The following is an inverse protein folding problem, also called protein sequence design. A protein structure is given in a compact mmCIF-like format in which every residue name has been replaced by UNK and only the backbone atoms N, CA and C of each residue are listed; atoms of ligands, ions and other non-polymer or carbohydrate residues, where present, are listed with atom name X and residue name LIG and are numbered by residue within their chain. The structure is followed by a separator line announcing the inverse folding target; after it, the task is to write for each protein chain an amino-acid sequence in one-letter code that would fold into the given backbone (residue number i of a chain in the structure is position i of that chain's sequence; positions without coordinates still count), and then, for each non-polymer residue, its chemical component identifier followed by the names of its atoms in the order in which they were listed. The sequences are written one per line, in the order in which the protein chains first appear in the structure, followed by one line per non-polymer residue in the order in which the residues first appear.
data_IF_284493272074
#
_entry.id   IF_284493272074
#
_cell.length_a   1.000
_cell.length_b   1.000
_cell.length_c   1.000
_cell.angle_alpha   90.00
_cell.angle_beta   90.00
_cell.angle_gamma   90.00
#
_symmetry.space_group_name_H-M   'P 1'
#
loop_
_entity.id
_entity.type
_entity.pdbx_description
1 polymer ?
#
# COMPACT_ATOMS: atom_id res chain seq x y z
N UNK A 1 29.16 -54.47 54.72
CA UNK A 1 27.86 -53.71 54.73
C UNK A 1 27.69 -52.63 53.51
N UNK A 2 27.58 -53.09 52.54
CA UNK A 2 27.15 -51.79 51.40
C UNK A 2 26.10 -50.46 52.05
N UNK A 3 26.25 -49.38 51.64
CA UNK A 3 24.82 -48.99 51.30
C UNK A 3 25.38 -47.53 50.46
N UNK A 4 24.94 -47.35 49.16
CA UNK A 4 24.80 -46.27 47.94
C UNK A 4 23.88 -45.80 48.07
N UNK A 5 24.12 -44.31 48.52
CA UNK A 5 22.59 -43.23 48.54
C UNK A 5 22.42 -43.13 47.06
N UNK A 6 21.67 -43.37 46.09
CA UNK A 6 21.14 -43.17 44.89
C UNK A 6 20.77 -41.51 44.75
N UNK A 7 21.48 -40.45 44.10
CA UNK A 7 20.87 -39.03 43.52
C UNK A 7 19.67 -39.27 42.45
N UNK A 8 18.83 -38.55 42.99
CA UNK A 8 17.24 -39.18 42.47
C UNK A 8 18.14 -38.33 41.11
N UNK A 9 17.31 -38.83 39.77
CA UNK A 9 17.16 -38.08 38.44
C UNK A 9 16.05 -36.93 38.04
N UNK A 10 16.71 -35.73 37.69
CA UNK A 10 15.77 -34.65 37.75
C UNK A 10 15.20 -34.66 36.05
N UNK A 11 14.17 -35.21 35.96
CA UNK A 11 13.30 -35.73 34.86
C UNK A 11 13.36 -34.44 33.78
N UNK A 12 14.11 -34.57 32.96
CA UNK A 12 13.92 -32.87 31.92
C UNK A 12 12.32 -33.24 31.45
N UNK A 13 11.36 -31.93 31.57
CA UNK A 13 10.17 -31.83 31.00
C UNK A 13 10.38 -32.32 29.56
N UNK A 14 10.35 -32.80 28.34
CA UNK A 14 9.98 -32.42 27.04
C UNK A 14 9.33 -30.69 26.94
N UNK A 15 9.88 -30.12 26.81
CA UNK A 15 9.05 -28.92 26.25
C UNK A 15 8.74 -29.21 24.74
N UNK A 16 8.06 -29.41 24.49
CA UNK A 16 6.89 -29.69 23.40
C UNK A 16 7.00 -28.33 22.35
N UNK A 17 7.68 -27.97 21.31
CA UNK A 17 7.76 -26.51 20.92
C UNK A 17 6.93 -26.66 20.21
N UNK A 18 5.53 -25.84 20.59
CA UNK A 18 4.21 -26.03 19.65
C UNK A 18 4.68 -24.68 18.53
N UNK A 19 5.10 -25.17 17.40
CA UNK A 19 5.74 -24.49 16.13
C UNK A 19 4.13 -23.34 15.75
N UNK A 20 4.66 -22.21 16.10
CA UNK A 20 3.85 -21.16 15.67
C UNK A 20 3.76 -20.67 14.32
N UNK A 21 4.76 -21.40 13.76
CA UNK A 21 4.55 -20.70 12.13
C UNK A 21 2.87 -20.93 11.73
N UNK A 22 2.68 -19.72 11.16
CA UNK A 22 1.78 -19.62 10.42
C UNK A 22 0.44 -19.17 11.28
N UNK A 23 0.55 -18.91 12.11
CA UNK A 23 -0.67 -18.59 13.08
C UNK A 23 -0.82 -17.22 12.75
N UNK A 24 -1.80 -16.13 12.31
CA UNK A 24 -1.83 -15.12 12.18
C UNK A 24 -2.17 -14.28 13.13
N UNK A 25 -1.55 -13.90 13.88
CA UNK A 25 -1.05 -13.21 15.17
C UNK A 25 -2.39 -11.32 14.39
N UNK A 26 -3.74 -11.82 15.57
CA UNK A 26 -4.98 -11.19 15.44
C UNK A 26 -5.43 -11.11 14.15
N UNK A 27 -6.48 -11.22 13.64
CA UNK A 27 -7.15 -10.45 12.42
C UNK A 27 -7.12 -8.72 11.84
N UNK A 28 -6.31 -8.52 12.43
CA UNK A 28 -5.46 -6.66 12.10
C UNK A 28 -6.29 -6.42 10.66
N UNK A 29 -7.30 -5.08 10.31
CA UNK A 29 -8.13 -5.25 9.55
C UNK A 29 -7.34 -4.65 8.53
N UNK A 30 -7.29 -5.01 6.93
CA UNK A 30 -6.58 -4.80 6.07
C UNK A 30 -7.15 -3.15 5.77
N UNK A 31 -5.68 -2.08 5.25
CA UNK A 31 -5.61 -0.66 5.02
C UNK A 31 -7.18 -0.61 4.23
N UNK A 32 -7.51 -1.66 3.33
CA UNK A 32 -8.24 -1.51 2.37
C UNK A 32 -9.57 -1.34 3.45
N UNK A 33 -9.88 -1.91 4.06
CA UNK A 33 -11.17 -2.58 5.22
C UNK A 33 -11.40 -1.73 5.43
N UNK A 34 -10.33 -0.85 6.45
CA UNK A 34 -9.94 0.53 7.19
C UNK A 34 -11.05 1.70 6.68
N UNK A 35 -10.17 1.96 5.08
CA UNK A 35 -10.85 2.78 4.28
C UNK A 35 -12.51 2.97 3.76
N UNK A 36 -12.74 1.82 3.32
CA UNK A 36 -14.00 1.13 3.27
C UNK A 36 -14.80 1.38 4.45
N UNK A 37 -14.02 1.22 5.59
CA UNK A 37 -15.31 1.29 6.77
C UNK A 37 -15.42 2.78 7.13
N UNK A 38 -14.47 3.83 6.76
CA UNK A 38 -14.22 5.50 6.61
C UNK A 38 -15.24 5.84 5.60
N UNK A 39 -15.30 5.54 4.30
CA UNK A 39 -15.89 5.83 3.11
C UNK A 39 -17.31 5.81 3.76
N UNK A 40 -17.83 4.49 4.39
CA UNK A 40 -19.19 4.08 4.87
C UNK A 40 -19.84 4.87 6.06
N UNK A 41 -18.37 5.13 6.57
CA UNK A 41 -18.85 6.35 7.75
C UNK A 41 -19.32 7.84 7.26
N UNK A 42 -17.95 8.00 6.52
CA UNK A 42 -18.49 9.44 5.64
C UNK A 42 -19.84 9.38 4.67
N UNK A 43 -20.77 8.80 4.06
CA UNK A 43 -21.87 8.57 3.36
C UNK A 43 -21.39 8.54 2.41
N UNK A 44 -19.54 8.44 1.69
CA UNK A 44 -19.29 8.28 0.74
C UNK A 44 -19.21 7.43 -0.62
N UNK A 45 -19.60 7.84 -1.69
CA UNK A 45 -19.88 6.20 -2.51
C UNK A 45 -18.98 5.46 -3.20
N UNK A 46 -19.13 5.05 -3.20
CA UNK A 46 -17.60 3.71 -3.69
C UNK A 46 -16.77 4.40 -4.64
N UNK A 47 -17.09 4.60 -5.42
CA UNK A 47 -16.25 5.52 -6.24
C UNK A 47 -15.68 6.74 -6.13
N UNK A 48 -15.90 7.40 -4.53
CA UNK A 48 -15.39 8.33 -3.84
C UNK A 48 -13.82 8.62 -4.42
N UNK A 49 -12.91 9.67 -4.58
CA UNK A 49 -13.56 11.04 -4.76
C UNK A 49 -13.94 11.58 -5.88
N UNK A 50 -14.77 10.36 -7.06
CA UNK A 50 -15.54 10.62 -8.48
C UNK A 50 -17.35 10.87 -7.88
N UNK A 51 -17.67 11.80 -8.68
CA UNK A 51 -19.04 12.44 -8.62
C UNK A 51 -19.74 11.31 -9.15
N UNK A 52 -19.53 10.50 -9.61
CA UNK A 52 -19.94 8.63 -10.42
C UNK A 52 -18.91 7.94 -10.89
N UNK A 53 -19.73 6.60 -10.96
CA UNK A 53 -18.91 5.53 -11.56
C UNK A 53 -19.01 5.80 -13.15
N UNK A 54 -19.56 6.68 -13.84
CA UNK A 54 -19.18 6.96 -15.28
C UNK A 54 -17.75 8.00 -15.26
N UNK A 55 -17.58 9.10 -14.13
CA UNK A 55 -16.66 9.76 -13.96
C UNK A 55 -15.36 9.00 -13.76
N UNK A 56 -15.78 8.16 -12.61
CA UNK A 56 -14.52 6.95 -12.88
C UNK A 56 -14.14 5.94 -13.90
N UNK A 57 -14.79 5.65 -14.45
CA UNK A 57 -14.86 4.50 -15.84
C UNK A 57 -13.95 5.53 -16.91
N UNK A 58 -14.41 7.14 -17.19
CA UNK A 58 -13.62 7.56 -18.01
C UNK A 58 -12.15 8.07 -17.60
N UNK A 59 -11.91 8.47 -15.91
CA UNK A 59 -10.89 8.92 -15.30
C UNK A 59 -9.69 6.95 -15.62
N UNK A 60 -10.30 5.92 -15.82
CA UNK A 60 -9.91 4.62 -15.80
C UNK A 60 -8.59 4.51 -17.19
N UNK A 61 -9.92 5.19 -18.19
CA UNK A 61 -9.70 5.23 -19.64
C UNK A 61 -8.64 6.28 -19.64
N UNK A 62 -8.75 7.56 -19.25
CA UNK A 62 -7.36 8.68 -19.45
C UNK A 62 -6.03 7.95 -18.97
N UNK A 63 -6.22 7.04 -17.53
CA UNK A 63 -5.19 6.64 -17.36
C UNK A 63 -4.26 5.70 -17.95
N UNK A 64 -5.56 4.47 -18.94
CA UNK A 64 -4.74 3.26 -19.68
C UNK A 64 -4.89 3.64 -20.52
N UNK A 65 -5.06 4.60 -21.27
CA UNK A 65 -4.73 4.93 -23.04
C UNK A 65 -3.73 6.04 -23.43
N UNK A 66 -2.65 6.41 -21.89
CA UNK A 66 -1.54 6.54 -22.14
C UNK A 66 -0.78 8.35 -22.93
N UNK A 67 -2.41 8.81 -22.90
CA UNK A 67 -2.60 10.51 -23.41
C UNK A 67 -1.29 11.30 -22.32
N UNK A 68 -0.77 11.85 -23.58
CA UNK A 68 0.22 12.90 -22.96
C UNK A 68 -0.82 14.18 -22.36
N UNK A 69 0.34 14.78 -20.81
CA UNK A 69 -0.68 15.51 -19.87
C UNK A 69 -0.91 16.82 -21.05
N UNK A 70 -0.63 17.52 -21.74
CA UNK A 70 -1.46 18.55 -22.61
C UNK A 70 -2.09 17.81 -23.28
N UNK A 71 -2.46 16.57 -23.59
CA UNK A 71 -3.15 16.18 -24.70
C UNK A 71 -4.58 15.61 -23.46
N UNK A 72 -4.65 15.61 -22.25
CA UNK A 72 -5.37 15.36 -21.25
C UNK A 72 -5.69 16.39 -20.75
N UNK A 73 -5.17 17.62 -20.93
CA UNK A 73 -5.71 18.73 -20.61
C UNK A 73 -6.25 19.13 -21.57
N UNK A 74 -5.96 19.73 -23.36
CA UNK A 74 -6.96 19.74 -24.29
C UNK A 74 -8.04 18.68 -24.64
N UNK A 75 -8.19 17.61 -24.17
CA UNK A 75 -9.41 17.15 -23.56
C UNK A 75 -10.54 17.50 -22.79
N UNK A 76 -10.08 17.43 -21.50
CA UNK A 76 -10.98 17.79 -20.27
C UNK A 76 -11.13 19.55 -20.87
N UNK A 77 -10.49 20.41 -21.22
CA UNK A 77 -11.10 21.68 -21.67
C UNK A 77 -12.13 21.85 -22.62
N UNK A 78 -11.74 20.89 -23.77
CA UNK A 78 -12.89 20.74 -25.40
C UNK A 78 -14.02 20.22 -24.83
N UNK A 79 -13.82 18.21 -24.13
CA UNK A 79 -15.25 17.57 -24.51
C UNK A 79 -15.77 17.77 -23.18
N UNK A 80 -15.27 18.32 -21.70
CA UNK A 80 -15.89 18.56 -20.67
C UNK A 80 -16.68 20.19 -20.98
N UNK A 81 -15.76 21.32 -20.83
CA UNK A 81 -16.33 22.67 -20.94
C UNK A 81 -16.96 22.66 -22.04
N UNK A 82 -17.04 22.83 -23.31
CA UNK A 82 -17.08 22.69 -24.96
C UNK A 82 -18.60 22.44 -25.55
N UNK A 83 -18.87 21.04 -24.96
CA UNK A 83 -19.69 20.20 -25.08
C UNK A 83 -20.96 20.51 -24.53
N UNK A 84 -21.59 21.77 -24.88
CA UNK A 84 -22.47 22.77 -24.41
C UNK A 84 -23.86 21.62 -24.49
N UNK A 85 -24.38 21.20 -25.41
CA UNK A 85 -25.15 19.72 -25.26
C UNK A 85 -24.96 18.88 -23.99
N UNK A 86 -23.29 18.20 -23.63
CA UNK A 86 -23.57 17.25 -22.88
C UNK A 86 -23.84 18.04 -21.19
N UNK A 87 -23.44 20.02 -21.07
CA UNK A 87 -23.98 19.64 -19.64
C UNK A 87 -25.77 19.87 -19.56
N UNK A 88 -26.41 19.50 -20.40
CA UNK A 88 -28.15 19.19 -19.96
C UNK A 88 -28.18 18.40 -19.21
N UNK A 89 -27.84 17.29 -19.43
CA UNK A 89 -27.64 15.37 -19.08
C UNK A 89 -26.71 15.25 -18.22
N UNK A 90 -25.48 15.96 -18.58
CA UNK A 90 -23.65 15.58 -17.61
C UNK A 90 -23.31 16.68 -16.83
N UNK A 91 -24.19 18.02 -16.42
CA UNK A 91 -23.53 18.79 -15.45
C UNK A 91 -23.15 18.03 -14.68
N UNK A 92 -23.93 17.28 -14.07
CA UNK A 92 -24.16 16.09 -12.80
C UNK A 92 -23.19 15.25 -12.88
N UNK A 93 -22.88 14.69 -13.73
CA UNK A 93 -21.90 13.80 -13.86
C UNK A 93 -20.14 13.62 -13.75
N UNK A 94 -19.92 14.64 -14.24
CA UNK A 94 -18.42 15.03 -14.31
C UNK A 94 -18.33 16.57 -13.82
N UNK A 95 -18.21 16.54 -12.46
CA UNK A 95 -18.14 17.41 -11.61
C UNK A 95 -16.52 17.41 -10.81
N UNK A 96 -15.94 16.67 -11.02
CA UNK A 96 -14.50 16.35 -9.40
C UNK A 96 -13.42 16.61 -10.70
N UNK A 97 -13.38 17.16 -11.63
CA UNK A 97 -12.27 17.91 -12.39
C UNK A 97 -12.71 18.20 -13.55
N UNK A 98 -11.70 19.10 -14.37
CA UNK A 98 -12.24 20.13 -15.39
C UNK A 98 -10.86 20.72 -16.21
N UNK A 99 -9.50 20.01 -15.94
CA UNK A 99 -8.28 20.48 -16.16
C UNK A 99 -7.35 19.66 -15.84
N UNK A 100 -6.31 19.47 -16.53
CA UNK A 100 -5.59 17.97 -16.13
C UNK A 100 -5.13 18.18 -14.71
N UNK A 101 -4.57 19.65 -14.27
CA UNK A 101 -4.20 20.00 -12.70
C UNK A 101 -5.30 19.37 -11.73
N UNK A 102 -6.87 19.42 -12.07
CA UNK A 102 -7.89 19.11 -10.83
C UNK A 102 -8.17 17.51 -11.16
N UNK A 103 -8.12 16.75 -12.38
CA UNK A 103 -7.94 15.54 -12.52
C UNK A 103 -6.77 14.83 -11.44
N UNK A 104 -5.72 15.13 -11.73
CA UNK A 104 -4.54 14.46 -10.99
C UNK A 104 -4.88 14.66 -9.78
N UNK A 105 -5.01 15.98 -9.60
CA UNK A 105 -5.19 16.16 -7.90
C UNK A 105 -6.23 15.17 -7.58
N UNK A 106 -7.62 15.10 -8.18
CA UNK A 106 -8.27 13.72 -7.77
C UNK A 106 -7.60 12.07 -7.59
N UNK A 107 -7.15 11.87 -8.90
CA UNK A 107 -6.36 10.97 -8.81
C UNK A 107 -5.54 10.75 -7.25
N UNK A 108 -4.63 11.66 -7.34
CA UNK A 108 -4.14 11.42 -5.93
C UNK A 108 -4.66 11.43 -4.45
N UNK A 109 -6.04 11.75 -4.73
CA UNK A 109 -7.04 11.85 -4.01
C UNK A 109 -7.32 9.80 -3.36
N UNK A 110 -7.61 9.39 -4.31
CA UNK A 110 -7.60 8.20 -4.18
C UNK A 110 -6.53 7.54 -3.35
N UNK A 111 -6.75 6.20 -2.55
CA UNK A 111 -6.09 5.31 -1.61
C UNK A 111 -4.95 5.02 -2.99
N UNK A 112 -4.27 5.39 -2.27
CA UNK A 112 -2.39 4.92 -3.42
C UNK A 112 -2.72 3.56 -2.36
N UNK A 113 -1.58 2.88 -2.17
CA UNK A 113 -0.94 2.13 -2.09
C UNK A 113 -0.11 2.42 -0.76
N UNK A 114 0.25 2.98 0.28
CA UNK A 114 1.11 3.45 1.40
C UNK A 114 2.29 2.68 1.59
N UNK A 115 2.58 2.21 0.82
CA UNK A 115 3.93 1.15 0.08
C UNK A 115 4.51 2.61 0.60
N UNK A 116 5.26 3.19 1.76
CA UNK A 116 6.44 3.64 1.59
C UNK A 116 7.33 3.08 1.68
N UNK A 117 7.83 3.06 0.36
CA UNK A 117 9.15 2.27 0.09
C UNK A 117 10.49 2.68 0.82
N UNK A 118 10.96 2.07 1.99
CA UNK A 118 11.68 3.03 2.57
C UNK A 118 12.94 2.53 2.18
N UNK A 119 13.88 2.91 2.12
CA UNK A 119 15.35 2.34 1.79
C UNK A 119 15.75 2.24 3.59
N UNK A 120 16.05 1.04 3.61
CA UNK A 120 16.60 0.66 4.73
C UNK A 120 18.15 -0.42 4.48
N UNK A 121 18.74 0.80 5.40
CA UNK A 121 20.41 0.80 4.94
C UNK A 121 21.15 -0.38 5.81
N UNK A 122 21.51 -1.38 5.44
CA UNK A 122 21.35 -2.68 6.59
C UNK A 122 23.02 -2.92 6.92
N UNK A 123 24.32 -2.92 7.68
CA UNK A 123 24.93 -3.28 7.83
C UNK A 123 25.68 -3.99 8.29
N UNK A 124 26.06 -5.08 7.23
CA UNK A 124 26.40 -6.69 7.66
C UNK A 124 27.59 -6.54 8.16
N UNK A 125 28.17 -7.46 9.09
CA UNK A 125 29.59 -7.75 9.80
C UNK A 125 29.93 -8.99 8.89
N UNK A 126 30.50 -9.34 8.50
CA UNK A 126 31.22 -10.65 7.46
C UNK A 126 31.95 -11.36 8.44
N UNK A 127 32.24 -12.76 8.23
CA UNK A 127 33.44 -13.57 9.13
C UNK A 127 34.79 -13.15 8.58
N UNK A 128 34.82 -12.72 7.70
CA UNK A 128 36.45 -12.29 7.14
C UNK A 128 36.58 -10.90 8.03
N UNK A 129 38.26 -11.14 7.71
CA UNK A 129 39.04 -10.10 8.45
C UNK A 129 39.91 -9.59 7.05
N UNK A 130 39.79 -8.10 7.29
CA UNK A 130 40.79 -6.99 6.45
C UNK A 130 42.32 -7.53 7.13
N UNK A 131 43.28 -6.50 6.32
CA UNK A 131 44.87 -6.65 6.80
C UNK A 131 45.38 -5.60 8.08
N UNK A 132 43.84 -5.12 8.48
CA UNK A 132 44.65 -4.23 9.69
C UNK A 132 43.77 -4.95 11.12
N UNK A 133 42.91 -6.26 10.72
CA UNK A 133 42.47 -6.67 11.73
C UNK A 133 41.02 -6.69 11.92
N UNK A 134 40.36 -6.29 10.89
CA UNK A 134 38.54 -5.84 11.52
C UNK A 134 37.93 -6.59 10.41
N UNK A 135 36.48 -6.95 11.11
CA UNK A 135 35.69 -7.27 10.38
C UNK A 135 35.64 -7.01 9.06
N UNK A 136 35.25 -7.54 7.63
CA UNK A 136 34.57 -6.85 6.06
C UNK A 136 33.35 -6.24 6.64
N UNK A 137 32.57 -5.38 6.28
CA UNK A 137 31.53 -4.49 6.35
C UNK A 137 31.18 -4.62 4.74
N UNK A 138 29.54 -5.40 4.58
CA UNK A 138 28.52 -4.91 3.79
C UNK A 138 27.48 -3.98 4.09
N UNK A 139 27.52 -3.02 3.12
CA UNK A 139 26.19 -2.28 2.85
C UNK A 139 25.17 -2.76 2.35
N UNK A 140 23.97 -3.13 2.70
CA UNK A 140 22.70 -3.86 1.80
C UNK A 140 21.71 -2.93 1.35
N UNK A 141 21.26 -2.27 0.61
CA UNK A 141 20.04 -1.44 0.38
C UNK A 141 19.09 -3.00 0.23
N UNK A 142 18.20 -2.68 1.53
CA UNK A 142 16.67 -3.02 1.21
C UNK A 142 15.70 -2.55 0.93
N UNK A 143 14.86 -2.67 -0.12
CA UNK A 143 13.48 -1.96 0.29
C UNK A 143 12.24 -2.33 0.06
N UNK A 144 11.49 -1.95 1.34
CA UNK A 144 10.40 -2.37 1.69
C UNK A 144 9.85 -1.58 2.59
#
# INVERSE_FOLDING_TARGET
MCQRTVKPAVKKSAQTTISHAGYKFCPYPTFFKIQHADQVLKKQAPWAPFAGEEEWEFSQWIIGSGISQRETDRLLKTAMVSFQGCKATSAQRFTSFHNNKSFLHTIDLLPGPTASWKLIEITVEGTLWDSKGNTLKERLDVWG
#
